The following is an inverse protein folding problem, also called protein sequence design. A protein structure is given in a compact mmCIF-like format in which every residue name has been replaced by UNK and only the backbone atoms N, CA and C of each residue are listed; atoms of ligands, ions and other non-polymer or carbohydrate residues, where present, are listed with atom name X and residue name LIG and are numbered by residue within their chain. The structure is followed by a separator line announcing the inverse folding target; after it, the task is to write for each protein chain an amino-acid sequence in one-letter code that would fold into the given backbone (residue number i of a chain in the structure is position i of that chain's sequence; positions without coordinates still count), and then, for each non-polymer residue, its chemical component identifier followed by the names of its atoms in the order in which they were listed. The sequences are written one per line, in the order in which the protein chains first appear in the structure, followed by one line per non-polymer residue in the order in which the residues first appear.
data_IF_480435026838
#
_entry.id   IF_480435026838
#
_cell.length_a   1.000
_cell.length_b   1.000
_cell.length_c   1.000
_cell.angle_alpha   90.00
_cell.angle_beta   90.00
_cell.angle_gamma   90.00
#
_symmetry.space_group_name_H-M   'P 1'
#
loop_
_entity.id
_entity.type
_entity.pdbx_description
1 polymer ?
#
# COMPACT_ATOMS: atom_id res chain seq x y z
N UNK A 1 -7.31 5.10 -27.44
CA UNK A 1 -7.14 4.04 -26.31
C UNK A 1 -7.13 4.93 -25.34
N UNK A 2 -7.94 4.34 -24.24
CA UNK A 2 -8.46 4.65 -23.34
C UNK A 2 -8.40 3.40 -22.31
N UNK A 3 -7.48 3.41 -21.15
CA UNK A 3 -6.99 2.23 -20.21
C UNK A 3 -8.28 2.45 -18.56
N UNK A 4 -8.67 1.39 -19.02
CA UNK A 4 -9.65 1.22 -17.89
C UNK A 4 -9.60 0.02 -16.94
N UNK A 5 -9.34 0.80 -15.60
CA UNK A 5 -8.82 -0.66 -14.30
C UNK A 5 -9.63 -1.04 -14.05
N UNK A 6 -10.50 -2.20 -14.19
CA UNK A 6 -11.41 -3.00 -13.66
C UNK A 6 -11.00 -3.92 -12.51
N UNK A 7 -11.66 -3.96 -11.45
CA UNK A 7 -11.46 -5.48 -10.38
C UNK A 7 -12.50 -5.75 -10.40
N UNK A 8 -12.37 -7.39 -11.14
CA UNK A 8 -13.55 -8.24 -10.88
C UNK A 8 -13.21 -9.76 -10.55
N UNK A 9 -14.51 -10.57 -10.09
CA UNK A 9 -13.67 -12.11 -10.00
C UNK A 9 -14.06 -13.08 -10.93
N UNK A 10 -13.80 -13.74 -11.05
CA UNK A 10 -13.71 -14.89 -12.05
C UNK A 10 -14.47 -15.72 -11.43
N UNK A 11 -15.84 -16.10 -12.33
CA UNK A 11 -16.72 -16.55 -11.64
C UNK A 11 -16.30 -18.47 -11.56
N UNK A 12 -16.76 -19.04 -10.53
CA UNK A 12 -16.63 -20.58 -10.03
C UNK A 12 -17.02 -21.15 -11.68
N UNK A 13 -17.40 -20.77 -13.09
CA UNK A 13 -17.58 -21.90 -14.41
C UNK A 13 -15.99 -20.75 -15.26
N UNK A 14 -15.53 -20.01 -14.86
CA UNK A 14 -13.92 -19.81 -15.37
C UNK A 14 -14.19 -18.88 -16.25
N UNK A 15 -15.47 -17.92 -15.90
CA UNK A 15 -16.00 -16.60 -16.85
C UNK A 15 -15.08 -15.30 -16.29
N UNK A 16 -14.81 -14.43 -17.10
CA UNK A 16 -14.63 -13.06 -16.31
C UNK A 16 -15.74 -11.96 -17.23
N UNK A 17 -16.87 -11.15 -16.65
CA UNK A 17 -17.60 -10.61 -17.16
C UNK A 17 -17.21 -8.97 -16.96
N UNK A 18 -16.94 -8.37 -18.24
CA UNK A 18 -15.99 -7.00 -18.57
C UNK A 18 -17.76 -6.04 -18.48
N UNK A 19 -18.06 -5.41 -17.77
CA UNK A 19 -19.09 -4.41 -17.77
C UNK A 19 -18.71 -2.81 -18.65
N UNK A 20 -19.11 -2.30 -19.89
CA UNK A 20 -18.13 -1.25 -20.49
C UNK A 20 -19.30 -0.18 -19.84
N UNK A 21 -18.71 0.79 -19.13
CA UNK A 21 -19.04 2.18 -18.58
C UNK A 21 -20.33 3.04 -20.09
N UNK A 22 -21.28 3.12 -19.44
CA UNK A 22 -22.26 3.37 -20.63
C UNK A 22 -22.39 4.48 -21.39
N UNK A 23 -20.92 5.07 -21.26
CA UNK A 23 -20.55 6.46 -22.12
C UNK A 23 -20.09 5.68 -23.37
N UNK A 24 -20.10 4.58 -23.72
CA UNK A 24 -19.66 3.81 -24.84
C UNK A 24 -21.08 2.95 -25.69
N UNK A 25 -21.91 3.89 -25.27
CA UNK A 25 -23.18 3.12 -25.69
C UNK A 25 -23.13 3.20 -27.31
N UNK A 26 -23.01 1.95 -28.03
CA UNK A 26 -23.47 2.17 -29.80
C UNK A 26 -22.27 2.73 -30.12
N UNK A 27 -20.88 2.70 -29.71
CA UNK A 27 -19.67 2.65 -30.03
C UNK A 27 -19.08 1.23 -30.44
N UNK A 28 -18.49 1.61 -31.54
CA UNK A 28 -17.53 0.29 -32.24
C UNK A 28 -16.19 0.34 -31.04
N UNK A 29 -16.02 -0.59 -30.24
CA UNK A 29 -14.54 -0.35 -29.86
C UNK A 29 -13.68 -1.44 -30.13
N UNK A 30 -12.84 -1.44 -30.35
CA UNK A 30 -11.45 -2.36 -29.41
C UNK A 30 -11.38 -2.49 -28.41
N UNK A 31 -11.01 -3.75 -27.89
CA UNK A 31 -10.49 -4.05 -26.72
C UNK A 31 -9.73 -5.11 -26.44
N UNK A 32 -8.31 -4.44 -25.70
CA UNK A 32 -7.10 -5.00 -25.20
C UNK A 32 -7.17 -5.72 -23.52
N UNK A 33 -7.20 -6.86 -23.56
CA UNK A 33 -7.46 -7.53 -22.20
C UNK A 33 -6.02 -7.69 -21.86
N UNK A 34 -5.54 -7.46 -20.50
CA UNK A 34 -4.19 -7.96 -19.99
C UNK A 34 -4.47 -8.34 -18.51
N UNK A 35 -4.19 -9.69 -18.15
CA UNK A 35 -5.05 -9.93 -16.87
C UNK A 35 -3.74 -10.88 -16.25
N UNK A 36 -3.26 -10.39 -15.24
CA UNK A 36 -2.55 -11.11 -14.33
C UNK A 36 -3.29 -11.96 -12.98
N UNK A 37 -2.98 -13.56 -12.95
CA UNK A 37 -3.44 -13.62 -11.17
C UNK A 37 -3.52 -13.18 -10.46
N UNK A 38 -4.03 -12.57 -9.77
CA UNK A 38 -3.91 -11.78 -8.35
C UNK A 38 -4.40 -12.62 -7.19
N UNK A 39 -3.78 -13.62 -6.73
CA UNK A 39 -4.00 -14.11 -5.02
C UNK A 39 -3.47 -13.15 -3.81
N UNK A 40 -5.54 -12.61 -3.62
CA UNK A 40 -5.10 -12.49 -2.00
C UNK A 40 -4.54 -13.08 -1.50
N UNK A 41 -3.87 -13.03 -0.27
CA UNK A 41 -3.59 -14.03 0.36
C UNK A 41 -4.67 -13.75 1.93
N UNK A 42 -4.98 -15.14 2.68
CA UNK A 42 -5.17 -15.31 3.85
C UNK A 42 -4.87 -14.25 4.80
N UNK A 43 -5.22 -14.30 6.29
CA UNK A 43 -4.70 -13.96 6.85
C UNK A 43 -3.67 -14.94 7.36
N UNK A 44 -3.97 -15.66 7.38
CA UNK A 44 -3.49 -17.19 7.85
C UNK A 44 -2.16 -17.68 6.70
N UNK A 45 -2.41 -17.78 5.33
CA UNK A 45 -1.63 -17.81 4.11
C UNK A 45 0.02 -16.84 4.71
N UNK A 46 -0.95 -15.92 4.59
CA UNK A 46 0.50 -14.47 4.85
C UNK A 46 1.54 -14.70 5.93
N UNK A 47 0.77 -15.44 7.31
CA UNK A 47 1.27 -15.50 8.21
C UNK A 47 2.18 -16.48 8.44
N UNK A 48 1.60 -17.98 7.93
CA UNK A 48 2.30 -18.93 7.44
C UNK A 48 3.92 -18.19 6.37
N UNK A 49 3.59 -17.72 5.18
CA UNK A 49 4.40 -17.03 4.26
C UNK A 49 5.99 -16.10 5.15
N UNK A 50 4.84 -15.54 6.13
CA UNK A 50 5.96 -14.40 7.25
C UNK A 50 6.94 -15.73 7.74
N UNK A 51 6.56 -16.60 9.04
CA UNK A 51 6.86 -17.89 9.34
C UNK A 51 7.88 -18.18 9.11
N UNK A 52 7.33 -18.81 7.85
CA UNK A 52 8.89 -19.13 6.48
C UNK A 52 10.11 -18.27 6.31
N UNK A 53 9.73 -17.48 6.14
CA UNK A 53 10.81 -16.30 5.58
C UNK A 53 11.15 -15.31 6.34
N UNK A 54 10.68 -15.20 7.97
CA UNK A 54 10.79 -14.50 9.36
C UNK A 54 12.32 -15.67 9.80
N UNK A 55 13.29 -14.12 9.95
CA UNK A 55 14.70 -14.68 10.28
C UNK A 55 15.74 -15.13 8.64
N UNK A 56 15.32 -14.91 7.90
CA UNK A 56 16.55 -15.20 6.45
C UNK A 56 16.87 -13.95 6.64
N UNK A 57 17.10 -13.26 7.51
CA UNK A 57 17.95 -11.82 7.48
C UNK A 57 18.14 -11.81 8.86
N UNK A 58 18.29 -12.86 9.72
CA UNK A 58 19.02 -12.56 10.93
C UNK A 58 20.61 -13.34 11.32
N UNK A 59 20.77 -13.62 9.83
CA UNK A 59 22.31 -13.46 9.89
C UNK A 59 22.88 -12.20 8.64
N UNK A 60 22.19 -11.51 8.68
CA UNK A 60 22.38 -10.06 7.76
C UNK A 60 22.05 -9.08 8.87
N UNK A 61 23.41 -8.61 9.77
CA UNK A 61 23.05 -7.74 10.74
C UNK A 61 22.99 -6.44 9.71
N UNK A 62 21.87 -5.75 10.27
CA UNK A 62 22.16 -4.54 9.87
C UNK A 62 22.78 -3.83 10.76
N UNK A 63 23.92 -3.24 10.11
CA UNK A 63 24.99 -2.66 9.63
C UNK A 63 24.71 -0.63 10.19
N UNK A 64 23.91 -0.45 11.20
CA UNK A 64 23.97 1.13 11.46
C UNK A 64 25.18 2.03 10.94
N UNK A 65 25.62 2.77 10.49
CA UNK A 65 26.93 3.52 10.20
C UNK A 65 26.77 4.25 11.54
N UNK A 66 27.78 4.20 12.19
CA UNK A 66 27.55 5.56 13.70
C UNK A 66 27.66 6.73 13.12
N UNK A 67 26.52 7.27 12.96
CA UNK A 67 26.30 8.75 12.97
C UNK A 67 26.06 9.38 13.73
N UNK A 68 27.27 10.47 13.66
CA UNK A 68 26.73 11.27 15.48
C UNK A 68 25.10 11.53 15.73
N UNK A 69 24.91 11.54 17.25
CA UNK A 69 23.87 11.97 17.62
C UNK A 69 23.54 12.86 18.39
N UNK A 70 22.91 13.61 18.41
CA UNK A 70 22.10 14.69 19.21
C UNK A 70 21.97 14.49 20.91
N UNK A 71 22.31 15.46 22.11
CA UNK A 71 21.86 15.07 23.23
C UNK A 71 20.45 14.17 23.23
N UNK A 72 19.25 14.03 22.40
CA UNK A 72 18.13 13.06 22.01
C UNK A 72 18.26 11.72 21.58
N UNK A 73 19.50 11.89 20.97
CA UNK A 73 20.15 10.36 20.14
C UNK A 73 19.43 10.22 18.74
N UNK A 74 19.11 11.52 18.49
CA UNK A 74 18.59 11.73 16.82
C UNK A 74 20.18 12.08 15.83
N UNK A 75 20.01 11.77 14.82
CA UNK A 75 21.57 11.54 14.07
C UNK A 75 21.77 13.71 13.74
N UNK A 76 22.71 13.96 13.94
CA UNK A 76 22.72 15.22 13.72
C UNK A 76 22.82 16.34 12.19
N UNK A 77 21.86 17.09 12.54
CA UNK A 77 21.12 17.73 11.23
C UNK A 77 19.77 16.95 10.85
N UNK A 78 19.28 15.89 11.67
CA UNK A 78 18.53 15.35 10.74
C UNK A 78 17.01 16.03 10.17
N UNK A 79 16.60 16.70 11.65
CA UNK A 79 15.19 17.60 11.77
C UNK A 79 15.66 18.63 10.54
N UNK A 80 16.45 19.54 10.60
CA UNK A 80 16.85 20.61 9.24
C UNK A 80 16.72 19.87 8.22
N UNK A 81 17.23 18.84 7.70
CA UNK A 81 16.87 18.39 6.48
C UNK A 81 15.55 17.19 5.99
N UNK A 82 14.82 17.02 7.06
CA UNK A 82 13.68 16.07 6.66
C UNK A 82 12.32 17.04 6.84
N UNK A 83 12.77 18.26 7.78
CA UNK A 83 11.75 18.76 8.15
C UNK A 83 11.32 19.73 6.87
N UNK A 84 9.80 19.41 6.64
CA UNK A 84 9.34 20.53 4.82
C UNK A 84 9.87 19.15 4.30
N UNK A 85 10.58 17.65 3.67
CA UNK A 85 10.28 17.06 2.90
C UNK A 85 9.21 16.91 2.22
N UNK A 86 7.79 17.32 3.10
CA UNK A 86 6.66 16.65 2.64
C UNK A 86 5.80 17.91 2.54
N UNK A 87 6.41 19.59 2.17
CA UNK A 87 5.43 20.16 2.33
C UNK A 87 4.73 20.58 0.98
N UNK A 88 5.34 19.50 0.02
CA UNK A 88 5.02 19.91 -1.08
C UNK A 88 3.95 18.44 -1.56
N UNK A 89 3.59 17.91 -0.35
CA UNK A 89 2.80 16.67 -0.48
C UNK A 89 1.78 17.33 -1.00
N UNK A 90 0.47 16.79 -1.93
CA UNK A 90 -0.62 17.37 -2.18
C UNK A 90 -1.63 16.38 -1.29
N UNK A 91 -0.96 15.83 -0.21
CA UNK A 91 -2.67 15.25 1.24
C UNK A 91 -2.99 16.74 1.54
N UNK A 92 -3.21 16.85 1.67
CA UNK A 92 -4.18 18.26 2.40
C UNK A 92 -4.79 17.36 3.79
N UNK A 93 -4.18 18.04 4.92
CA UNK A 93 -5.24 17.60 6.46
C UNK A 93 -6.48 17.61 6.13
N UNK A 94 -6.90 16.38 6.36
CA UNK A 94 -8.55 16.41 6.77
C UNK A 94 -8.91 17.70 7.88
N UNK A 95 -10.20 17.96 7.92
CA UNK A 95 -10.53 18.75 9.59
C UNK A 95 -9.96 17.84 10.19
N UNK A 96 -9.68 18.36 11.69
CA UNK A 96 -9.49 18.02 12.95
C UNK A 96 -10.50 16.88 13.55
N UNK A 97 -10.32 15.64 13.75
CA UNK A 97 -10.59 14.58 14.31
C UNK A 97 -11.07 15.08 16.13
N UNK A 98 -11.93 14.84 16.35
CA UNK A 98 -12.14 15.21 18.00
C UNK A 98 -11.49 13.42 18.50
N UNK A 99 -10.52 13.90 19.28
CA UNK A 99 -9.77 13.31 20.19
C UNK A 99 -9.82 12.07 20.72
N UNK A 100 -9.72 10.80 20.12
CA UNK A 100 -10.83 9.31 20.79
C UNK A 100 -10.60 9.46 21.67
N UNK A 101 -11.76 8.95 22.45
CA UNK A 101 -11.95 8.56 24.14
C UNK A 101 -11.48 7.32 23.99
N UNK A 102 -10.47 7.08 24.98
CA UNK A 102 -9.67 5.56 25.46
C UNK A 102 -11.30 5.04 25.86
N UNK A 103 -11.64 3.72 25.47
CA UNK A 103 -12.13 2.70 26.32
C UNK A 103 -11.80 2.68 27.88
N UNK A 104 -12.35 2.63 28.58
CA UNK A 104 -11.91 2.11 29.78
C UNK A 104 -11.86 0.61 29.81
N UNK A 105 -10.68 0.08 30.66
CA UNK A 105 -9.95 -1.01 31.10
C UNK A 105 -11.35 -1.61 31.90
N UNK A 106 -11.32 -2.79 31.39
CA UNK A 106 -12.14 -3.27 32.34
C UNK A 106 -11.56 -4.49 33.26
#
# INVERSE_FOLDING_TARGET
MEAIKLKAHVSADGMLRIQLPVAAQGAECEVIVLYEPYRKLSPEAWAASINRTYGSLADDPIELDEQPVDALGWPIGFFEETYGSLADNPIELGPDLPLPSRDEVE
#
